data_IF_624581600924
#
_entry.id   IF_624581600924
#
_cell.length_a   1.000
_cell.length_b   1.000
_cell.length_c   1.000
_cell.angle_alpha   90.00
_cell.angle_beta   90.00
_cell.angle_gamma   90.00
#
_symmetry.space_group_name_H-M   'P 1'
#
loop_
_entity.id
_entity.type
_entity.pdbx_description
1 polymer ?
#
# COMPACT_ATOMS: atom_id res chain seq x y z
N UNK A 1 -63.53 -2.76 -57.96
CA UNK A 1 -61.97 -2.51 -58.20
C UNK A 1 -60.95 -2.52 -57.57
N UNK A 2 -60.18 -3.31 -56.91
CA UNK A 2 -59.01 -2.96 -56.42
C UNK A 2 -59.25 -2.58 -54.45
N UNK A 3 -58.34 -3.04 -53.86
CA UNK A 3 -57.50 -4.06 -53.67
C UNK A 3 -57.13 -3.50 -52.39
N UNK A 4 -56.95 -4.31 -51.23
CA UNK A 4 -56.04 -4.95 -50.46
C UNK A 4 -55.35 -4.17 -49.01
N UNK A 5 -56.38 -4.28 -48.05
CA UNK A 5 -56.01 -5.02 -46.73
C UNK A 5 -54.43 -4.90 -46.28
N UNK A 6 -54.55 -3.97 -44.92
CA UNK A 6 -53.85 -4.19 -43.73
C UNK A 6 -52.04 -3.82 -43.57
N UNK A 7 -51.69 -3.87 -42.43
CA UNK A 7 -51.70 -3.79 -41.18
C UNK A 7 -51.30 -2.67 -40.52
N UNK A 8 -51.23 -1.85 -39.40
CA UNK A 8 -50.83 -2.05 -37.63
C UNK A 8 -48.99 -2.41 -37.32
N UNK A 9 -48.36 -1.15 -37.41
CA UNK A 9 -47.65 -1.26 -35.95
C UNK A 9 -47.50 -0.17 -35.13
N UNK A 10 -47.41 0.13 -34.32
CA UNK A 10 -46.82 1.46 -33.49
C UNK A 10 -44.89 1.29 -33.69
N UNK A 11 -44.57 2.69 -33.76
CA UNK A 11 -43.59 3.17 -32.76
C UNK A 11 -43.60 4.39 -32.33
N UNK A 12 -43.38 4.36 -31.06
CA UNK A 12 -42.85 5.11 -30.15
C UNK A 12 -41.49 6.25 -30.08
N UNK A 13 -41.91 7.57 -30.41
CA UNK A 13 -40.87 8.69 -30.09
C UNK A 13 -40.87 9.24 -28.96
N UNK A 14 -39.87 9.28 -28.09
CA UNK A 14 -39.47 10.26 -27.12
C UNK A 14 -39.96 11.05 -25.90
N UNK A 15 -40.95 9.89 -24.95
CA UNK A 15 -40.97 11.12 -23.61
C UNK A 15 -40.16 11.26 -23.03
N UNK A 16 -39.64 12.71 -23.00
CA UNK A 16 -38.57 13.48 -22.01
C UNK A 16 -38.70 12.86 -20.48
N UNK A 17 -37.28 12.31 -20.38
CA UNK A 17 -36.99 12.21 -19.20
C UNK A 17 -36.00 13.56 -18.33
N UNK A 18 -36.49 14.70 -18.26
CA UNK A 18 -35.96 15.44 -17.28
C UNK A 18 -35.58 14.76 -16.01
N UNK A 19 -34.04 14.29 -16.18
CA UNK A 19 -33.56 14.19 -14.72
C UNK A 19 -32.95 15.66 -14.23
N UNK A 20 -33.72 16.07 -13.62
CA UNK A 20 -33.13 17.49 -12.87
C UNK A 20 -31.73 16.40 -12.57
N UNK A 21 -30.98 16.76 -12.82
CA UNK A 21 -29.41 17.07 -11.81
C UNK A 21 -29.69 18.40 -10.93
N UNK A 22 -29.99 18.01 -9.96
CA UNK A 22 -29.98 18.77 -8.51
C UNK A 22 -28.24 18.86 -8.96
N UNK A 23 -27.81 20.10 -9.66
CA UNK A 23 -26.19 20.89 -9.80
C UNK A 23 -25.79 21.40 -8.39
N UNK A 24 -26.01 20.66 -6.85
CA UNK A 24 -25.01 20.78 -5.92
C UNK A 24 -24.32 22.14 -5.95
N UNK A 25 -24.42 23.42 -5.93
CA UNK A 25 -23.82 24.35 -5.86
C UNK A 25 -21.89 24.35 -5.99
N UNK A 26 -21.46 24.37 -6.91
CA UNK A 26 -20.26 25.39 -7.47
C UNK A 26 -19.45 24.44 -6.26
N UNK A 27 -18.33 23.67 -6.71
CA UNK A 27 -17.25 22.90 -5.99
C UNK A 27 -16.15 24.37 -6.51
N UNK A 28 -16.33 25.42 -5.68
CA UNK A 28 -15.11 25.94 -5.64
C UNK A 28 -13.73 25.94 -6.58
N UNK A 29 -13.22 26.89 -7.30
CA UNK A 29 -12.15 26.30 -8.20
C UNK A 29 -11.12 26.23 -7.39
N UNK A 30 -10.29 25.04 -7.99
CA UNK A 30 -8.93 24.72 -7.64
C UNK A 30 -8.50 24.52 -5.89
N UNK A 31 -8.27 23.25 -5.85
CA UNK A 31 -7.58 22.84 -4.49
C UNK A 31 -6.54 23.46 -4.41
N UNK A 32 -5.74 24.17 -4.19
CA UNK A 32 -4.08 24.49 -4.13
C UNK A 32 -4.57 25.65 -3.09
N UNK A 33 -4.03 25.71 -1.53
CA UNK A 33 -4.43 26.60 -0.77
C UNK A 33 -3.00 27.65 -0.59
N UNK A 34 -3.27 28.73 -0.25
CA UNK A 34 -1.88 29.88 -0.24
C UNK A 34 -0.64 29.64 1.07
N UNK A 35 0.25 29.41 0.49
CA UNK A 35 1.13 29.53 1.65
C UNK A 35 2.20 29.87 1.98
N UNK A 36 2.56 30.26 3.10
CA UNK A 36 3.76 31.24 3.39
C UNK A 36 5.13 30.27 4.17
N UNK A 37 5.91 30.58 4.14
CA UNK A 37 7.05 30.58 5.16
C UNK A 37 7.17 31.29 6.09
N UNK A 38 6.98 30.28 7.15
CA UNK A 38 7.43 31.38 8.62
C UNK A 38 8.74 30.90 9.60
N UNK A 39 8.81 31.69 10.73
CA UNK A 39 10.13 30.84 11.64
C UNK A 39 9.68 31.02 12.66
N UNK A 40 10.29 29.89 13.17
CA UNK A 40 10.68 29.81 15.06
C UNK A 40 11.83 29.69 15.75
N UNK A 41 12.92 31.05 15.84
CA UNK A 41 13.83 30.53 16.55
C UNK A 41 14.66 30.47 15.33
N UNK A 42 14.51 30.70 14.07
CA UNK A 42 15.31 30.07 13.20
C UNK A 42 15.26 28.57 12.59
N UNK A 43 14.15 28.08 13.00
CA UNK A 43 13.20 26.70 12.69
C UNK A 43 12.71 27.03 11.77
N UNK A 44 12.13 26.95 10.21
CA UNK A 44 11.40 27.33 9.00
C UNK A 44 10.30 25.84 9.03
N UNK A 45 8.46 26.57 9.17
CA UNK A 45 7.62 26.29 9.28
C UNK A 45 6.62 26.46 8.02
N UNK A 46 5.77 25.84 7.66
CA UNK A 46 5.11 26.36 6.84
C UNK A 46 3.44 26.41 7.44
N UNK A 47 2.45 28.14 6.85
CA UNK A 47 1.58 28.28 7.64
C UNK A 47 0.70 28.82 5.64
N UNK A 48 -0.85 28.36 6.46
CA UNK A 48 -2.03 28.59 5.11
C UNK A 48 -2.19 29.77 5.93
N UNK A 49 -2.66 30.61 4.48
CA UNK A 49 -2.90 32.03 4.93
C UNK A 49 -3.61 31.81 3.97
N UNK A 50 -4.94 32.85 3.92
CA UNK A 50 -6.00 33.28 2.85
C UNK A 50 -7.14 31.81 2.91
N UNK A 51 -7.24 31.20 3.59
CA UNK A 51 -7.61 29.82 3.84
C UNK A 51 -9.21 30.76 4.84
N UNK A 52 -10.07 29.91 3.62
CA UNK A 52 -11.74 30.44 4.01
C UNK A 52 -12.22 29.39 5.11
N UNK A 53 -11.50 28.94 5.71
CA UNK A 53 -12.06 27.74 7.25
C UNK A 53 -10.82 27.86 7.81
N UNK A 54 -11.12 29.26 8.72
CA UNK A 54 -10.26 29.39 10.33
C UNK A 54 -9.71 28.35 11.17
N UNK A 55 -10.71 27.39 10.88
CA UNK A 55 -10.80 26.61 12.30
C UNK A 55 -9.96 25.77 11.61
N UNK A 56 -9.91 25.20 10.36
CA UNK A 56 -8.76 24.43 9.77
C UNK A 56 -7.81 24.71 9.81
N UNK A 57 -7.90 25.98 9.41
CA UNK A 57 -6.91 26.68 9.10
C UNK A 57 -5.46 27.00 10.72
N UNK A 58 -6.10 27.11 11.76
CA UNK A 58 -5.76 27.30 12.64
C UNK A 58 -5.08 25.99 13.56
N UNK A 59 -5.89 25.14 13.47
CA UNK A 59 -5.57 23.75 13.63
C UNK A 59 -3.88 23.08 12.96
N UNK A 60 -4.05 23.62 11.61
CA UNK A 60 -3.33 22.60 10.96
C UNK A 60 -1.73 23.76 11.20
N UNK A 61 -2.06 24.82 11.04
CA UNK A 61 -1.14 26.28 11.48
C UNK A 61 -0.31 25.58 12.79
N UNK A 62 -1.43 25.37 13.51
CA UNK A 62 -0.88 24.94 15.17
C UNK A 62 0.03 23.83 14.90
N UNK A 63 0.05 22.82 14.37
CA UNK A 63 0.74 21.47 14.32
C UNK A 63 1.93 21.48 13.37
N UNK A 64 1.77 22.56 12.44
CA UNK A 64 2.94 22.79 11.85
C UNK A 64 4.00 23.87 12.37
N UNK A 65 3.65 24.62 13.40
CA UNK A 65 4.24 25.62 14.27
C UNK A 65 4.85 24.55 14.98
N UNK A 66 4.34 23.83 15.21
CA UNK A 66 4.91 22.29 17.16
C UNK A 66 5.86 22.00 16.62
N UNK A 67 6.20 21.83 15.29
CA UNK A 67 7.50 21.05 14.58
C UNK A 67 8.80 22.18 14.86
N UNK A 68 8.41 23.17 14.46
CA UNK A 68 9.48 24.35 14.17
C UNK A 68 9.51 24.75 15.73
N UNK A 69 9.12 24.51 16.80
CA UNK A 69 8.87 24.43 18.20
C UNK A 69 9.55 23.44 18.79
N UNK A 70 9.00 22.73 18.73
CA UNK A 70 10.30 21.21 18.88
C UNK A 70 11.61 20.99 18.15
N UNK A 71 11.86 21.44 17.05
CA UNK A 71 13.31 21.46 16.87
C UNK A 71 14.18 22.62 17.01
N UNK A 72 13.21 24.10 17.49
CA UNK A 72 14.30 25.37 18.48
C UNK A 72 14.31 24.18 19.94
N UNK A 73 13.73 23.64 19.95
CA UNK A 73 13.93 23.25 21.73
C UNK A 73 15.35 22.34 21.67
N UNK A 74 15.11 21.40 20.99
CA UNK A 74 15.90 20.46 20.42
C UNK A 74 17.74 21.07 20.09
N UNK A 75 17.24 21.93 19.57
CA UNK A 75 18.61 22.70 18.67
C UNK A 75 19.53 23.51 19.82
N UNK A 76 19.04 24.15 21.19
CA UNK A 76 18.95 24.84 22.26
C UNK A 76 19.29 24.18 23.36
N UNK A 77 19.03 22.72 23.33
CA UNK A 77 19.38 21.62 24.29
C UNK A 77 21.00 22.05 24.69
N UNK A 78 21.14 21.69 26.22
CA UNK A 78 22.80 21.17 26.47
C UNK A 78 23.31 20.52 25.23
N UNK A 79 22.93 19.63 25.21
CA UNK A 79 23.72 18.48 24.29
C UNK A 79 23.66 19.28 22.97
N UNK A 80 23.23 19.84 22.19
CA UNK A 80 23.47 20.47 21.01
C UNK A 80 24.29 21.71 20.88
N UNK A 81 24.31 22.06 22.26
CA UNK A 81 25.62 23.58 22.81
C UNK A 81 26.34 22.96 22.76
N UNK A 82 27.29 21.72 22.47
CA UNK A 82 28.32 21.11 22.09
C UNK A 82 29.29 21.44 21.46
N UNK A 83 30.52 21.52 21.74
CA UNK A 83 31.41 21.98 20.65
C UNK A 83 31.28 20.80 19.43
N UNK A 84 31.12 21.62 18.05
CA UNK A 84 30.76 20.95 16.73
C UNK A 84 29.48 20.19 16.21
N UNK A 85 28.61 20.55 17.22
CA UNK A 85 27.18 19.47 17.35
C UNK A 85 26.68 20.69 16.93
N UNK A 86 25.48 20.32 15.67
CA UNK A 86 24.97 20.61 15.11
C UNK A 86 23.14 20.36 14.78
N UNK A 87 22.36 21.27 14.72
CA UNK A 87 20.41 20.63 14.35
C UNK A 87 20.32 21.93 13.65
N UNK A 88 19.86 21.65 12.53
CA UNK A 88 19.13 22.63 11.61
C UNK A 88 17.92 21.66 10.69
N UNK A 89 16.49 22.56 10.87
CA UNK A 89 15.83 22.21 9.53
C UNK A 89 15.21 22.55 8.18
N UNK A 90 14.95 22.10 8.07
CA UNK A 90 14.37 22.65 6.48
C UNK A 90 12.58 22.28 6.33
N UNK A 91 11.87 23.37 5.30
CA UNK A 91 10.70 22.30 5.32
C UNK A 91 10.52 22.83 3.74
N UNK A 92 9.34 22.00 3.12
CA UNK A 92 8.96 22.12 1.76
C UNK A 92 7.64 21.24 1.51
N UNK A 93 6.78 22.03 0.79
CA UNK A 93 5.55 21.67 0.34
C UNK A 93 5.56 20.56 -0.98
N UNK A 94 5.33 19.48 -0.48
CA UNK A 94 5.12 18.29 -1.04
C UNK A 94 4.15 17.86 -2.57
N UNK A 95 2.70 18.79 -1.70
CA UNK A 95 1.92 18.24 -2.57
C UNK A 95 0.48 19.42 -2.36
N UNK A 96 0.03 20.09 -2.72
CA UNK A 96 -1.11 21.16 -2.24
C UNK A 96 -1.87 21.22 -3.73
N UNK A 97 -2.67 20.23 -4.02
CA UNK A 97 -3.62 20.36 -4.87
C UNK A 97 -4.52 19.35 -4.42
N UNK A 98 -5.91 19.12 -5.19
CA UNK A 98 -7.20 18.14 -4.57
C UNK A 98 -7.29 18.14 -3.50
N UNK A 99 -7.42 19.00 -2.58
CA UNK A 99 -8.04 19.02 -0.93
C UNK A 99 -6.71 18.59 -0.39
N UNK A 100 -5.95 17.86 -1.11
CA UNK A 100 -4.50 17.35 0.07
C UNK A 100 -3.86 18.31 0.00
N UNK A 101 -2.64 18.13 1.41
CA UNK A 101 -1.41 19.16 1.48
C UNK A 101 -0.74 18.28 2.02
N UNK A 102 0.77 17.82 1.67
CA UNK A 102 1.78 17.10 2.17
C UNK A 102 2.97 18.06 2.44
N UNK A 103 3.09 18.10 3.68
CA UNK A 103 4.41 19.21 4.28
C UNK A 103 5.76 18.33 4.87
N UNK A 104 7.06 18.43 3.97
CA UNK A 104 7.82 17.63 4.31
C UNK A 104 8.58 18.63 5.06
N UNK A 105 9.42 18.11 6.44
CA UNK A 105 10.15 18.18 7.05
C UNK A 105 11.51 17.52 6.98
N UNK A 106 12.34 18.58 6.71
CA UNK A 106 13.76 17.54 6.79
C UNK A 106 14.97 18.05 7.66
N UNK A 107 15.38 17.23 8.88
CA UNK A 107 16.32 17.49 9.86
C UNK A 107 17.63 16.91 9.20
N UNK A 108 18.63 18.11 9.57
CA UNK A 108 20.03 17.30 9.67
C UNK A 108 20.36 17.83 10.66
N UNK A 109 21.47 17.10 11.21
CA UNK A 109 22.22 17.14 12.71
C UNK A 109 23.58 16.59 12.87
N UNK A 110 24.39 16.78 13.63
CA UNK A 110 25.66 16.39 13.46
C UNK A 110 25.79 16.38 15.52
N UNK A 111 26.28 14.69 15.84
CA UNK A 111 26.61 15.24 17.22
C UNK A 111 28.42 14.81 18.11
N UNK A 112 28.70 15.77 17.19
CA UNK A 112 30.65 15.90 17.42
C UNK A 112 31.31 15.08 16.14
N UNK A 113 30.86 14.71 14.98
CA UNK A 113 30.91 13.42 13.79
C UNK A 113 31.51 14.53 12.76
N UNK A 114 32.72 13.95 11.88
CA UNK A 114 32.61 14.73 10.70
C UNK A 114 31.49 14.35 9.45
N UNK A 115 30.49 13.75 9.81
CA UNK A 115 29.45 13.77 8.39
C UNK A 115 27.96 13.94 9.55
N UNK A 116 27.19 15.08 8.84
CA UNK A 116 26.47 15.13 9.17
C UNK A 116 24.63 13.84 9.02
N UNK A 117 23.64 13.86 9.78
CA UNK A 117 22.97 12.70 9.58
C UNK A 117 21.99 13.72 9.44
N UNK A 118 20.90 13.05 8.07
CA UNK A 118 19.44 13.46 7.67
C UNK A 118 18.70 12.20 7.86
N UNK A 119 17.20 13.00 8.60
CA UNK A 119 15.82 12.62 8.06
C UNK A 119 14.95 13.51 7.93
N UNK A 120 13.70 12.57 7.32
CA UNK A 120 12.65 13.43 6.85
C UNK A 120 11.52 12.88 7.91
N UNK A 121 10.32 14.18 8.02
CA UNK A 121 9.07 14.11 8.56
C UNK A 121 8.13 14.21 8.14
N UNK A 122 7.01 13.54 7.64
CA UNK A 122 5.91 13.99 6.80
C UNK A 122 4.82 14.32 7.37
N UNK A 123 3.71 15.60 7.05
CA UNK A 123 2.81 15.76 8.08
C UNK A 123 1.71 16.17 6.41
N UNK A 124 1.09 15.14 6.29
CA UNK A 124 -0.31 15.09 5.16
C UNK A 124 -1.43 15.42 6.16
N UNK A 125 -2.67 16.28 5.04
CA UNK A 125 -3.64 17.07 5.09
C UNK A 125 -4.81 16.61 4.99
N UNK A 126 -6.34 16.34 4.84
CA UNK A 126 -7.15 16.57 4.13
C UNK A 126 -7.30 18.09 5.07
N UNK A 127 -7.60 18.90 3.71
CA UNK A 127 -7.53 19.98 3.55
C UNK A 127 -9.41 20.90 3.42
N UNK A 128 -10.19 19.31 3.38
CA UNK A 128 -12.16 20.11 3.91
C UNK A 128 -12.18 20.05 5.01
N UNK A 129 -11.30 19.22 6.00
CA UNK A 129 -11.99 18.39 7.33
C UNK A 129 -10.48 19.24 7.99
N UNK A 130 -8.98 19.20 7.63
CA UNK A 130 -8.09 19.73 8.94
C UNK A 130 -7.73 18.21 9.53
N UNK A 131 -8.26 17.35 8.86
CA UNK A 131 -7.63 15.86 9.49
C UNK A 131 -6.13 15.79 8.77
N UNK A 132 -5.25 15.16 10.14
CA UNK A 132 -3.66 14.80 9.54
C UNK A 132 -3.64 13.35 8.96
N UNK A 133 -3.20 13.03 8.36
CA UNK A 133 -3.67 11.75 7.14
C UNK A 133 -2.18 10.84 7.68
N UNK A 134 -2.25 9.19 8.13
CA UNK A 134 -1.05 9.29 8.19
C UNK A 134 -1.22 7.87 7.06
N UNK A 135 -0.33 7.06 7.19
CA UNK A 135 0.01 5.97 5.83
C UNK A 135 -0.97 4.84 6.48
N UNK A 136 -1.40 4.39 7.57
CA UNK A 136 -2.18 3.83 8.17
C UNK A 136 -3.86 3.92 7.93
N UNK A 137 -3.99 5.27 7.74
CA UNK A 137 -5.48 5.60 6.95
C UNK A 137 -5.56 5.17 5.63
N UNK A 138 -4.59 5.11 4.81
CA UNK A 138 -4.38 4.98 3.47
C UNK A 138 -4.23 3.39 3.29
N UNK A 139 -3.32 2.39 4.48
CA UNK A 139 -3.05 1.19 4.13
C UNK A 139 -3.95 0.13 4.94
N UNK A 140 -5.53 0.80 4.81
CA UNK A 140 -6.32 0.59 6.24
C UNK A 140 -6.81 -0.83 6.44
N UNK A 141 -6.35 -1.81 5.05
CA UNK A 141 -6.80 -3.39 5.36
C UNK A 141 -5.67 -4.07 4.57
N UNK A 142 -5.41 -5.09 5.13
CA UNK A 142 -4.25 -6.46 5.14
C UNK A 142 -3.86 -6.22 3.45
N UNK A 143 -4.94 -6.04 2.24
CA UNK A 143 -4.77 -6.29 0.89
C UNK A 143 -3.95 -5.05 0.60
N UNK A 144 -4.20 -4.05 0.71
CA UNK A 144 -3.79 -2.99 0.66
C UNK A 144 -2.03 -2.54 1.10
N UNK A 145 -2.20 -3.03 2.21
CA UNK A 145 -1.07 -3.12 2.83
C UNK A 145 0.30 -4.38 2.34
N UNK A 146 -0.46 -5.18 1.79
CA UNK A 146 0.62 -6.48 0.97
C UNK A 146 0.83 -5.86 -0.29
N UNK A 147 -0.46 -5.23 -1.06
CA UNK A 147 0.02 -4.47 -2.80
C UNK A 147 0.63 -3.29 -1.96
N UNK A 148 0.66 -2.45 -1.44
CA UNK A 148 1.81 -1.18 -0.76
C UNK A 148 3.28 -2.02 -1.03
N UNK A 149 3.39 -2.52 -0.27
CA UNK A 149 4.26 -3.55 -0.20
C UNK A 149 5.25 -4.16 -0.99
N UNK A 150 4.52 -4.90 -1.70
CA UNK A 150 4.89 -5.47 -3.10
C UNK A 150 5.27 -4.69 -4.19
N UNK A 151 4.53 -3.66 -4.48
CA UNK A 151 4.85 -3.10 -4.94
C UNK A 151 5.98 -2.00 -5.26
N UNK A 152 6.63 -1.65 -3.18
CA UNK A 152 7.75 -1.04 -3.03
C UNK A 152 8.98 -1.79 -3.17
N UNK A 153 8.81 -3.34 -3.09
CA UNK A 153 10.01 -4.34 -3.36
C UNK A 153 9.99 -3.86 -4.45
N UNK A 154 8.91 -4.31 -5.26
CA UNK A 154 9.69 -4.70 -7.26
C UNK A 154 10.25 -3.45 -7.27
N UNK A 155 9.65 -2.10 -6.94
CA UNK A 155 10.74 -0.31 -7.29
C UNK A 155 11.38 -0.60 -6.66
N UNK A 156 12.42 -1.17 -5.85
CA UNK A 156 13.24 -1.01 -4.70
C UNK A 156 13.90 -1.80 -5.58
N UNK A 157 14.27 -3.62 -5.96
CA UNK A 157 14.48 -4.20 -7.01
C UNK A 157 15.09 -3.93 -8.32
N UNK A 158 13.93 -3.16 -8.76
CA UNK A 158 14.00 -2.37 -10.34
C UNK A 158 15.37 -1.63 -10.27
N UNK A 159 15.11 -0.67 -9.15
CA UNK A 159 16.51 0.37 -9.10
C UNK A 159 17.28 -0.27 -8.73
N UNK A 160 17.55 -1.38 -7.97
CA UNK A 160 18.63 -1.57 -7.64
C UNK A 160 19.23 -2.38 -8.94
N UNK A 161 18.55 -3.36 -10.05
CA UNK A 161 19.15 -3.49 -11.24
C UNK A 161 19.87 -2.66 -12.13
N UNK A 162 19.30 -1.43 -12.06
CA UNK A 162 19.46 -0.67 -12.77
C UNK A 162 21.01 0.56 -12.56
N UNK A 163 20.97 0.33 -10.64
CA UNK A 163 21.76 1.28 -10.49
C UNK A 163 22.96 0.63 -9.39
N UNK A 164 23.30 -0.41 -8.77
CA UNK A 164 23.43 -0.93 -7.93
C UNK A 164 23.53 -0.58 -6.60
N UNK A 165 22.94 0.71 -6.46
CA UNK A 165 23.00 1.43 -5.64
C UNK A 165 22.21 0.85 -4.27
N UNK A 166 21.19 0.20 -4.04
CA UNK A 166 19.65 -0.24 -3.30
C UNK A 166 20.50 -1.24 -2.32
N UNK A 167 20.98 -1.77 -1.95
CA UNK A 167 21.43 -2.83 -0.52
C UNK A 167 20.41 -3.11 0.27
N UNK A 168 19.10 -2.78 0.30
CA UNK A 168 17.90 -3.42 0.93
C UNK A 168 16.94 -3.22 0.32
N UNK A 169 16.29 -4.16 -0.97
CA UNK A 169 15.54 -4.33 -1.74
C UNK A 169 14.56 -5.31 -0.97
N UNK A 170 14.10 -5.61 0.20
CA UNK A 170 13.03 -6.54 0.53
C UNK A 170 12.46 -5.43 1.85
N UNK A 171 13.23 -4.20 1.96
CA UNK A 171 12.95 -3.03 3.17
C UNK A 171 11.03 -3.13 2.95
N UNK A 172 10.31 -2.93 3.93
CA UNK A 172 8.91 -3.21 3.86
C UNK A 172 8.65 -1.23 4.72
N UNK A 173 7.95 -0.71 4.01
CA UNK A 173 7.49 0.81 4.79
C UNK A 173 7.20 0.34 6.11
N UNK A 174 7.77 1.65 7.18
CA UNK A 174 7.17 1.67 8.25
C UNK A 174 5.74 2.39 8.10
N UNK A 175 4.41 1.65 8.47
CA UNK A 175 3.02 1.88 8.28
C UNK A 175 2.78 3.50 9.07
N UNK A 176 3.72 3.32 10.64
CA UNK A 176 3.70 4.47 11.65
C UNK A 176 4.50 5.59 11.61
N UNK A 177 5.78 5.58 10.92
CA UNK A 177 6.96 6.53 11.08
C UNK A 177 7.27 6.54 9.80
N UNK A 178 7.51 5.88 8.28
CA UNK A 178 7.37 6.09 7.14
C UNK A 178 7.03 7.65 6.76
N UNK A 179 7.87 8.41 6.42
CA UNK A 179 7.56 9.53 5.24
C UNK A 179 6.93 9.14 3.66
N UNK A 180 5.72 9.58 3.58
CA UNK A 180 4.99 9.47 2.51
C UNK A 180 4.55 11.47 2.08
N UNK A 181 4.34 11.39 0.91
CA UNK A 181 3.65 12.63 0.40
C UNK A 181 2.71 12.49 -0.88
N UNK A 182 1.70 12.57 -0.61
CA UNK A 182 0.60 12.50 -2.01
C UNK A 182 1.56 13.14 -3.25
N UNK A 183 1.36 12.76 -4.33
CA UNK A 183 1.37 12.57 -5.57
C UNK A 183 0.19 12.42 -6.89
N UNK A 184 -0.06 13.32 -8.17
CA UNK A 184 -0.95 13.00 -8.73
C UNK A 184 -0.89 11.97 -9.32
N UNK A 185 -0.63 10.77 -9.24
CA UNK A 185 -0.72 9.15 -9.60
C UNK A 185 -1.24 8.82 -8.40
N UNK A 186 -0.49 9.13 -6.95
CA UNK A 186 -0.41 8.01 -5.53
C UNK A 186 0.28 9.06 -4.82
N UNK A 187 1.07 7.90 -3.74
CA UNK A 187 1.29 8.34 -2.66
C UNK A 187 3.29 8.11 -3.27
N UNK A 188 4.37 8.76 -2.24
CA UNK A 188 5.42 8.54 -2.64
C UNK A 188 5.43 8.00 -0.94
N UNK A 189 6.41 7.06 -0.73
CA UNK A 189 6.90 6.79 0.54
C UNK A 189 8.79 7.53 0.04
N UNK A 190 9.37 8.03 1.39
CA UNK A 190 10.70 8.22 1.07
C UNK A 190 11.37 7.59 2.05
N UNK A 191 12.15 7.08 2.03
CA UNK A 191 13.12 6.25 2.48
C UNK A 191 14.42 7.47 2.40
N UNK A 192 15.03 7.22 4.19
CA UNK A 192 15.72 8.21 4.42
C UNK A 192 17.25 8.04 4.03
N UNK A 193 18.58 8.78 3.81
CA UNK A 193 20.07 8.53 3.61
C UNK A 193 20.60 7.09 4.54
N UNK A 194 20.79 6.14 3.97
CA UNK A 194 21.51 4.77 4.34
C UNK A 194 20.39 3.81 5.14
N UNK A 195 18.83 3.84 4.60
CA UNK A 195 17.68 3.04 5.09
C UNK A 195 17.65 2.13 4.12
N UNK A 196 17.97 2.38 2.46
CA UNK A 196 17.62 0.94 1.88
C UNK A 196 19.03 1.15 0.57
N UNK A 197 19.48 2.48 0.96
CA UNK A 197 20.53 3.02 -0.29
C UNK A 197 21.71 3.28 0.51
N UNK A 198 22.75 3.65 -0.33
CA UNK A 198 24.10 4.22 0.09
C UNK A 198 23.71 5.84 0.41
N UNK A 199 24.31 6.42 1.61
CA UNK A 199 24.21 7.82 1.84
C UNK A 199 24.16 8.74 0.56
N UNK A 200 25.04 8.36 -0.21
CA UNK A 200 25.61 9.01 -1.05
C UNK A 200 24.26 9.50 -2.61
N UNK A 201 23.46 8.56 -2.38
CA UNK A 201 21.99 8.35 -3.15
C UNK A 201 21.25 9.27 -2.36
N UNK A 202 21.29 10.11 -1.11
CA UNK A 202 20.37 10.71 -0.61
C UNK A 202 18.75 10.32 -0.19
N UNK A 203 17.67 10.66 -0.06
CA UNK A 203 16.78 10.04 -0.34
C UNK A 203 16.21 9.46 -1.39
N UNK A 204 15.68 7.84 -0.92
CA UNK A 204 15.23 7.06 -2.06
C UNK A 204 13.39 7.50 -2.02
N UNK A 205 13.05 8.29 -3.07
CA UNK A 205 11.42 7.99 -3.19
C UNK A 205 11.27 7.16 -4.21
N UNK A 206 9.81 6.07 -3.83
CA UNK A 206 9.16 5.08 -4.39
C UNK A 206 7.75 5.70 -4.63
N UNK A 207 6.95 5.77 -5.71
CA UNK A 207 5.71 6.40 -5.79
C UNK A 207 5.33 5.02 -5.79
N UNK A 208 3.97 4.97 -5.46
CA UNK A 208 2.76 3.78 -5.46
C UNK A 208 1.35 4.46 -6.30
N UNK A 209 1.38 4.22 -7.22
CA UNK A 209 -0.06 4.75 -7.68
C UNK A 209 -1.52 4.01 -6.90
N UNK A 210 -2.61 4.90 -6.54
CA UNK A 210 -3.81 4.67 -6.66
C UNK A 210 -4.27 3.33 -6.95
N UNK A 211 -4.35 2.55 -7.65
CA UNK A 211 -4.86 1.55 -8.51
C UNK A 211 -3.97 0.39 -7.95
N UNK A 212 -2.92 0.50 -8.06
CA UNK A 212 -2.44 -0.77 -7.12
C UNK A 212 -2.58 -0.41 -5.61
N UNK A 213 -2.62 0.12 -5.04
CA UNK A 213 -3.51 0.39 -3.55
C UNK A 213 -4.60 -0.10 -3.65
N UNK A 214 -5.60 0.25 -4.32
CA UNK A 214 -6.80 -0.29 -4.30
C UNK A 214 -7.23 -1.53 -5.19
N UNK A 215 -6.04 -2.24 -5.65
CA UNK A 215 -5.93 -3.34 -6.33
C UNK A 215 -6.23 -3.50 -7.62
N UNK A 216 -6.83 -2.52 -8.64
CA UNK A 216 -7.62 -1.92 -9.46
C UNK A 216 -6.78 -2.28 -10.65
N UNK A 217 -7.11 -3.48 -11.19
CA UNK A 217 -6.41 -3.91 -12.42
C UNK A 217 -5.80 -5.33 -12.71
N UNK A 218 -5.93 -5.84 -11.31
CA UNK A 218 -5.62 -7.18 -10.79
C UNK A 218 -6.96 -8.53 -11.15
N UNK A 219 -7.98 -7.85 -11.87
CA UNK A 219 -8.94 -8.56 -12.35
C UNK A 219 -8.25 -9.46 -13.58
N UNK A 220 -8.35 -11.16 -13.61
CA UNK A 220 -9.21 -12.12 -15.03
C UNK A 220 -8.49 -11.71 -16.01
N UNK A 221 -7.06 -11.77 -16.69
CA UNK A 221 -6.63 -11.85 -18.01
C UNK A 221 -6.74 -13.69 -18.18
N UNK A 222 -8.11 -14.23 -17.78
CA UNK A 222 -8.20 -15.63 -18.15
C UNK A 222 -8.26 -15.57 -19.85
N UNK A 223 -7.10 -15.76 -19.96
CA UNK A 223 -7.13 -15.64 -21.39
C UNK A 223 -8.20 -17.29 -22.33
N UNK A 224 -9.19 -16.77 -22.30
CA UNK A 224 -10.36 -17.63 -23.16
C UNK A 224 -10.01 -17.17 -24.40
N UNK A 225 -8.97 -17.45 -24.70
CA UNK A 225 -8.71 -17.43 -26.35
C UNK A 225 -9.22 -18.71 -27.14
N UNK A 226 -10.60 -18.32 -27.53
CA UNK A 226 -11.70 -19.22 -28.31
C UNK A 226 -12.93 -18.16 -28.83
N UNK A 227 -12.25 -18.12 -30.18
CA UNK A 227 -13.43 -17.34 -30.99
C UNK A 227 -14.27 -18.22 -31.61
N UNK A 228 -15.96 -17.76 -31.37
CA UNK A 228 -16.79 -18.44 -31.86
C UNK A 228 -18.01 -17.51 -31.78
N UNK A 229 -18.72 -16.87 -32.10
CA UNK A 229 -20.16 -16.36 -31.64
C UNK A 229 -21.17 -17.43 -31.68
N UNK A 230 -21.85 -16.64 -30.65
CA UNK A 230 -23.90 -16.95 -30.60
C UNK A 230 -23.97 -16.79 -28.87
N UNK A 231 -24.99 -16.13 -28.46
CA UNK A 231 -25.90 -15.43 -27.90
C UNK A 231 -26.06 -16.42 -26.69
N UNK A 232 -26.33 -16.13 -25.40
CA UNK A 232 -26.94 -17.00 -23.81
C UNK A 232 -26.01 -17.93 -23.40
N UNK A 233 -25.45 -17.33 -22.21
CA UNK A 233 -25.50 -18.13 -21.40
C UNK A 233 -24.46 -17.12 -20.43
N UNK A 234 -25.20 -16.94 -18.84
CA UNK A 234 -24.47 -15.72 -17.79
C UNK A 234 -23.46 -17.55 -17.49
N UNK A 235 -21.85 -16.72 -17.62
CA UNK A 235 -20.73 -17.71 -16.94
C UNK A 235 -21.40 -18.12 -15.97
N UNK A 236 -21.58 -19.08 -14.93
CA UNK A 236 -22.31 -19.82 -14.09
C UNK A 236 -20.91 -20.55 -13.16
N UNK A 237 -19.90 -20.60 -13.20
CA UNK A 237 -18.74 -20.79 -12.63
C UNK A 237 -17.23 -19.85 -12.75
N UNK A 238 -16.89 -19.43 -11.32
CA UNK A 238 -16.13 -18.98 -11.10
C UNK A 238 -14.54 -20.20 -11.37
N UNK A 239 -13.75 -20.35 -12.13
CA UNK A 239 -13.18 -21.36 -12.11
C UNK A 239 -11.82 -20.62 -11.82
N UNK A 240 -11.41 -20.86 -10.10
CA UNK A 240 -10.51 -20.01 -9.48
C UNK A 240 -9.41 -21.51 -9.52
N UNK A 241 -8.11 -20.97 -10.74
CA UNK A 241 -6.93 -21.69 -10.68
C UNK A 241 -6.20 -21.75 -9.27
N UNK A 242 -6.09 -23.25 -8.71
CA UNK A 242 -4.98 -22.64 -7.43
C UNK A 242 -3.92 -22.17 -7.73
N UNK A 243 -3.54 -22.38 -8.74
CA UNK A 243 -1.72 -21.81 -9.11
C UNK A 243 -1.69 -20.36 -8.82
N UNK A 244 -2.72 -19.97 -8.73
CA UNK A 244 -3.58 -18.06 -8.91
C UNK A 244 -2.99 -17.50 -7.31
N UNK A 245 -3.32 -18.64 -6.39
CA UNK A 245 -3.36 -18.69 -4.99
C UNK A 245 -2.28 -19.07 -4.53
N UNK A 246 -2.04 -18.37 -3.73
CA UNK A 246 -0.67 -17.93 -3.05
C UNK A 246 -0.28 -17.52 -1.15
N UNK A 247 0.61 -18.67 -1.01
CA UNK A 247 0.90 -18.12 0.52
C UNK A 247 2.05 -17.12 0.56
N UNK A 248 2.19 -16.18 1.46
CA UNK A 248 3.18 -15.31 1.93
C UNK A 248 3.14 -15.53 3.45
N UNK A 249 4.40 -15.11 3.80
CA UNK A 249 4.70 -14.76 5.12
C UNK A 249 3.79 -13.47 5.87
N UNK A 250 2.84 -13.50 6.88
CA UNK A 250 2.42 -13.04 7.86
C UNK A 250 1.90 -11.48 7.24
N UNK A 251 3.41 -10.46 7.34
CA UNK A 251 3.66 -9.57 6.98
C UNK A 251 3.62 -9.18 4.99
N UNK A 252 3.71 -10.35 4.66
CA UNK A 252 3.46 -10.46 3.20
C UNK A 252 4.73 -10.74 2.60
N UNK A 253 6.45 -10.91 3.93
CA UNK A 253 7.69 -10.48 2.90
C UNK A 253 7.91 -11.46 2.03
N UNK A 254 7.98 -12.83 2.73
CA UNK A 254 8.64 -14.33 2.24
C UNK A 254 7.29 -14.46 1.30
N UNK A 255 7.59 -15.32 -0.14
CA UNK A 255 6.74 -16.05 -0.54
C UNK A 255 6.83 -17.32 -0.62
N UNK A 256 5.85 -18.20 0.14
CA UNK A 256 5.68 -19.32 0.48
C UNK A 256 5.12 -20.85 -0.43
N UNK A 257 4.40 -20.14 -1.70
CA UNK A 257 4.58 -21.34 -2.40
C UNK A 257 2.37 -20.63 -2.86
N UNK A 258 1.92 -21.86 -3.79
CA UNK A 258 1.10 -21.85 -4.50
C UNK A 258 0.19 -22.60 -4.09
N UNK A 259 -0.95 -22.83 -4.29
CA UNK A 259 -2.09 -23.84 -4.00
C UNK A 259 -2.11 -25.18 -5.15
N UNK A 260 -1.11 -24.84 -6.60
CA UNK A 260 -1.00 -25.74 -7.60
C UNK A 260 -1.07 -26.87 -7.26
N UNK A 261 -2.15 -27.70 -7.43
CA UNK A 261 -2.47 -29.45 -6.98
C UNK A 261 -1.66 -29.96 -8.01
N UNK A 262 -0.90 -29.99 -9.08
CA UNK A 262 0.31 -29.69 -10.01
C UNK A 262 1.45 -30.39 -8.74
N UNK A 263 1.70 -31.36 -8.40
CA UNK A 263 3.20 -31.68 -7.27
C UNK A 263 4.26 -31.77 -8.13
N UNK A 264 4.30 -31.14 -9.45
CA UNK A 264 5.66 -31.19 -10.18
C UNK A 264 5.81 -29.36 -10.00
N UNK A 265 5.02 -28.87 -9.63
CA UNK A 265 5.22 -27.62 -10.41
C UNK A 265 6.34 -27.22 -9.39
N UNK A 266 7.08 -26.32 -9.70
CA UNK A 266 7.91 -25.34 -8.84
C UNK A 266 7.58 -24.66 -7.65
N UNK A 267 6.56 -24.03 -7.56
CA UNK A 267 5.71 -23.14 -6.52
C UNK A 267 4.95 -24.03 -5.53
N UNK A 268 4.67 -25.31 -6.04
CA UNK A 268 3.46 -25.99 -5.65
C UNK A 268 3.74 -26.25 -4.04
N UNK A 269 3.14 -25.57 -3.10
CA UNK A 269 3.70 -26.38 -2.01
C UNK A 269 3.26 -28.03 -1.76
N UNK A 270 2.69 -28.56 -2.32
CA UNK A 270 2.79 -30.02 -2.63
C UNK A 270 3.57 -30.93 -3.45
N UNK A 271 4.38 -29.79 -3.70
CA UNK A 271 5.79 -30.53 -4.65
C UNK A 271 6.72 -30.89 -3.58
N UNK A 272 6.45 -32.08 -2.45
CA UNK A 272 6.99 -32.53 -1.64
C UNK A 272 8.97 -32.24 -1.90
N UNK A 273 9.07 -32.53 -3.11
CA UNK A 273 10.57 -32.05 -3.57
C UNK A 273 11.13 -30.47 -4.03
N UNK A 274 10.10 -29.86 -3.83
CA UNK A 274 10.15 -28.77 -4.22
C UNK A 274 10.59 -27.25 -3.26
N UNK A 275 10.81 -26.55 -3.68
CA UNK A 275 11.06 -25.23 -2.63
C UNK A 275 10.25 -24.85 -0.95
N UNK A 276 9.25 -24.82 -2.10
CA UNK A 276 7.78 -24.52 -0.97
C UNK A 276 6.78 -25.74 -0.36
N UNK A 277 7.41 -26.89 -0.98
CA UNK A 277 6.16 -28.17 -0.68
C UNK A 277 7.29 -29.44 0.26
N UNK A 278 8.59 -28.78 0.15
CA UNK A 278 9.66 -29.75 0.97
C UNK A 278 9.70 -29.64 2.69
N UNK A 279 9.20 -30.86 3.19
CA UNK A 279 9.54 -30.73 4.70
C UNK A 279 11.00 -30.27 5.54
N UNK A 280 12.27 -30.01 4.38
CA UNK A 280 13.66 -29.40 4.72
C UNK A 280 13.86 -28.10 4.47
N UNK A 281 12.96 -27.45 3.19
CA UNK A 281 13.31 -26.01 2.53
C UNK A 281 12.89 -25.29 4.48
N UNK A 282 13.50 -23.92 3.90
CA UNK A 282 13.44 -22.49 5.24
C UNK A 282 11.46 -21.84 4.99
N UNK A 283 11.92 -22.13 3.56
CA UNK A 283 10.30 -21.32 2.95
C UNK A 283 9.15 -22.30 2.78
N UNK A 284 9.27 -23.31 3.60
CA UNK A 284 8.30 -24.09 2.95
C UNK A 284 7.30 -24.47 4.70
N UNK A 285 6.15 -24.51 4.49
CA UNK A 285 5.36 -24.13 5.72
C UNK A 285 4.99 -25.90 6.38
N UNK A 286 6.08 -27.16 5.64
CA UNK A 286 5.86 -28.13 5.86
C UNK A 286 6.97 -28.27 6.80
N UNK A 287 8.12 -27.22 6.10
CA UNK A 287 9.17 -27.82 7.71
C UNK A 287 8.73 -27.32 9.24
N UNK A 288 8.66 -28.73 10.23
CA UNK A 288 8.63 -28.59 11.02
C UNK A 288 9.41 -28.49 12.31
N UNK A 289 10.56 -27.89 11.29
CA UNK A 289 11.96 -26.90 12.31
C UNK A 289 12.19 -26.01 11.85
N UNK A 290 10.92 -25.11 10.84
CA UNK A 290 11.09 -23.87 10.00
C UNK A 290 10.52 -22.95 10.74
N UNK A 291 10.39 -21.55 10.49
CA UNK A 291 9.77 -20.57 10.72
C UNK A 291 8.39 -20.39 10.41
N UNK A 292 8.28 -21.55 9.48
CA UNK A 292 6.74 -21.40 8.34
C UNK A 292 5.81 -22.29 9.32
N UNK A 293 6.59 -23.38 9.81
CA UNK A 293 6.04 -24.98 9.79
C UNK A 293 6.46 -25.16 10.99
N UNK A 294 6.85 -24.74 11.57
CA UNK A 294 7.40 -25.44 13.68
C UNK A 294 6.19 -24.85 14.21
N UNK A 295 5.80 -25.58 15.45
CA UNK A 295 4.84 -25.26 16.64
C UNK A 295 5.32 -24.21 17.36
N UNK A 296 6.11 -23.61 17.35
CA UNK A 296 6.70 -22.69 18.03
C UNK A 296 6.50 -21.14 17.80
N UNK A 297 7.17 -20.89 16.18
CA UNK A 297 7.35 -20.01 15.85
C UNK A 297 6.25 -19.08 15.56
N UNK A 298 6.66 -17.95 16.18
CA UNK A 298 5.16 -16.82 15.62
C UNK A 298 4.68 -16.70 14.20
N UNK A 299 5.63 -16.67 13.35
CA UNK A 299 5.04 -16.81 12.04
C UNK A 299 4.27 -18.15 11.43
N UNK A 300 4.82 -19.03 11.88
CA UNK A 300 4.11 -20.65 11.51
C UNK A 300 2.69 -21.11 11.39
N UNK A 301 2.25 -21.78 10.22
CA UNK A 301 0.84 -22.27 10.34
C UNK A 301 0.35 -23.22 10.93
N UNK A 302 1.57 -24.12 12.08
CA UNK A 302 1.42 -25.25 12.86
C UNK A 302 0.99 -24.46 14.44
N UNK A 303 1.52 -23.42 14.64
CA UNK A 303 1.37 -22.94 15.92
C UNK A 303 -0.13 -22.30 16.48
N UNK A 304 -0.68 -22.97 16.83
CA UNK A 304 -2.22 -22.93 17.24
C UNK A 304 -2.21 -21.80 18.26
N UNK A 305 -1.17 -20.67 18.90
CA UNK A 305 -1.66 -19.44 19.89
C UNK A 305 -1.19 -18.33 18.45
N UNK A 306 -0.40 -18.45 17.68
CA UNK A 306 -0.06 -17.49 17.02
C UNK A 306 -1.32 -16.82 16.45
N UNK A 307 -0.92 -15.49 16.22
CA UNK A 307 -1.93 -14.32 15.60
C UNK A 307 -1.24 -13.78 14.44
N UNK A 308 -0.08 -14.18 13.91
CA UNK A 308 0.49 -14.14 12.75
C UNK A 308 1.09 -14.93 11.82
N UNK A 309 0.06 -15.57 11.75
CA UNK A 309 0.23 -17.11 10.59
C UNK A 309 0.42 -16.69 9.11
N UNK A 310 0.96 -17.30 8.28
CA UNK A 310 0.99 -17.18 6.87
C UNK A 310 -0.71 -16.81 6.40
N UNK A 311 -0.20 -15.65 4.94
CA UNK A 311 -1.69 -15.35 4.38
C UNK A 311 -1.73 -15.58 3.32
N UNK A 312 -3.21 -16.18 3.07
CA UNK A 312 -3.82 -16.50 1.73
C UNK A 312 -3.64 -15.50 1.01
N UNK A 313 -3.31 -15.15 -0.47
CA UNK A 313 -3.27 -14.10 -1.39
C UNK A 313 -4.09 -14.91 -2.94
N UNK A 314 -4.67 -13.74 -3.18
CA UNK A 314 -5.79 -14.17 -4.51
C UNK A 314 -5.86 -13.07 -5.41
N UNK A 315 -5.08 -13.02 -6.22
CA UNK A 315 -5.17 -11.58 -7.31
C UNK A 315 -4.72 -10.30 -6.19
N UNK A 316 -4.00 -10.48 -5.18
CA UNK A 316 -3.09 -9.52 -4.50
C UNK A 316 -4.03 -9.27 -3.30
N UNK A 317 -5.57 -9.97 -3.36
CA UNK A 317 -6.15 -9.93 -2.21
C UNK A 317 -5.95 -11.07 -1.37
N UNK A 318 -6.10 -9.73 0.29
CA UNK A 318 -5.66 -11.19 1.18
C UNK A 318 -7.01 -11.40 1.74
N UNK A 319 -7.03 -12.70 1.43
CA UNK A 319 -8.83 -13.79 1.54
C UNK A 319 -8.79 -14.46 2.57
N UNK A 320 -7.53 -14.82 3.05
CA UNK A 320 -7.57 -15.66 4.39
C UNK A 320 -6.24 -16.22 5.20
N UNK A 321 -5.77 -17.08 6.06
CA UNK A 321 -4.71 -17.29 6.41
C UNK A 321 -4.90 -18.75 6.30
N UNK A 322 -3.45 -19.80 6.53
CA UNK A 322 -3.41 -20.97 6.56
C UNK A 322 -2.53 -21.07 8.42
N UNK A 323 -4.03 -21.83 9.37
CA UNK A 323 -3.04 -22.08 10.40
C UNK A 323 -4.31 -23.10 11.31
N UNK A 324 -3.26 -23.56 12.56
CA UNK A 324 -3.87 -24.66 13.55
C UNK A 324 -4.81 -23.68 14.31
N UNK A 325 -4.45 -22.25 14.52
CA UNK A 325 -5.09 -21.31 15.19
C UNK A 325 -6.48 -21.33 14.94
N UNK A 326 -7.33 -22.20 15.69
CA UNK A 326 -9.07 -21.97 15.53
C UNK A 326 -10.04 -20.83 15.91
N UNK A 327 -9.03 -19.76 16.57
CA UNK A 327 -9.68 -18.48 17.12
C UNK A 327 -9.71 -17.37 15.69
N UNK A 328 -8.68 -17.24 14.81
CA UNK A 328 -8.62 -16.80 13.81
C UNK A 328 -9.90 -17.37 12.34
N UNK A 329 -9.89 -16.55 12.20
CA UNK A 329 -11.55 -16.31 11.03
C UNK A 329 -10.83 -16.92 9.93
N UNK A 330 -11.57 -16.95 8.35
CA UNK A 330 -11.21 -17.53 7.70
C UNK A 330 -9.40 -17.59 7.43
N UNK A 331 -9.37 -18.93 8.08
CA UNK A 331 -8.49 -19.59 8.24
C UNK A 331 -8.65 -21.19 7.54
N UNK A 332 -7.78 -21.33 6.63
CA UNK A 332 -7.62 -23.20 6.10
C UNK A 332 -6.63 -23.64 7.09
N UNK A 333 -7.28 -24.78 7.70
CA UNK A 333 -6.06 -25.53 8.13
C UNK A 333 -4.79 -25.86 7.78
N UNK A 334 -3.69 -26.04 8.04
CA UNK A 334 -2.58 -26.49 6.75
C UNK A 334 -2.62 -27.89 6.41
N UNK A 335 -3.29 -29.13 7.02
CA UNK A 335 -3.78 -30.20 7.14
C UNK A 335 -4.96 -30.50 5.92
N UNK A 336 -6.04 -29.29 5.51
CA UNK A 336 -6.73 -29.24 4.49
C UNK A 336 -6.63 -28.44 3.40
N UNK A 337 -5.50 -28.10 3.02
CA UNK A 337 -5.23 -27.35 2.31
C UNK A 337 -5.28 -27.77 0.39
N UNK A 338 -5.27 -28.87 0.69
CA UNK A 338 -5.22 -29.82 -0.65
C UNK A 338 -6.34 -29.97 -0.46
N UNK A 339 -7.30 -30.55 0.04
CA UNK A 339 -9.12 -30.50 -0.58
C UNK A 339 -9.19 -28.77 -0.70
N UNK A 340 -8.78 -27.82 -0.11
CA UNK A 340 -9.20 -26.91 -0.50
C UNK A 340 -8.82 -26.27 -2.24
N UNK A 341 -7.57 -26.21 -2.06
CA UNK A 341 -7.00 -26.42 -3.09
C UNK A 341 -7.89 -26.73 -4.39
N UNK A 342 -8.24 -28.24 -4.39
CA UNK A 342 -9.04 -28.95 -5.32
C UNK A 342 -10.83 -28.48 -5.06
N UNK A 343 -11.43 -27.69 -4.20
CA UNK A 343 -12.53 -27.44 -4.39
C UNK A 343 -12.62 -26.33 -5.07
N UNK A 344 -11.36 -25.36 -5.38
CA UNK A 344 -11.50 -24.21 -6.51
C UNK A 344 -11.35 -24.44 -7.68
N UNK A 345 -11.16 -25.92 -8.16
CA UNK A 345 -11.61 -26.04 -9.88
C UNK A 345 -13.06 -26.59 -9.86
N UNK A 346 -13.93 -26.59 -8.91
CA UNK A 346 -14.89 -27.17 -9.02
C UNK A 346 -16.06 -26.28 -8.79
N UNK A 347 -15.77 -24.79 -8.61
CA UNK A 347 -16.47 -23.42 -8.08
C UNK A 347 -16.64 -22.58 -9.84
#
# INVERSE_FOLDING_TARGET
>A
MKRIVSYLSTFLILCLFLNAITLTSASAASGKVSLKAEYYKGHPYVKLVNFSNKKVSDKINLELKKFAVKSASISNSKEFKQEGYYYNTRVSTAYNKNNKLSVMFYTTYTTGGLSSLEWSDSFNYDMSTGKRIYLTDILNTRSKQFLFNQHVKETLNLLNTKTGAVFDTNKLANTKTQSFFYNDQGVTIRFNPNEVAYANQGYVDVVVPYNEIEGQGLAETGTNNNHSNTNTEVPSTLNINPSDVHIYSNDGETYLGSLSTNTFNSDSIFNQYGTYGSQYSIDSIWNEYGTYGSDYSLDSAFNQYTTTPPIIVYYGKVVGYVTTNQYLKNAVHPDDLLAFAQTLLDL
#
